data_IF_871205234535
#
_entry.id   IF_871205234535
#
_cell.length_a   1.000
_cell.length_b   1.000
_cell.length_c   1.000
_cell.angle_alpha   90.00
_cell.angle_beta   90.00
_cell.angle_gamma   90.00
#
_symmetry.space_group_name_H-M   'P 1'
#
loop_
_entity.id
_entity.type
_entity.pdbx_description
1 polymer ?
#
# COMPACT_ATOMS: atom_id res chain seq x y z
N UNK A 1 -5.13 29.19 -9.36
CA UNK A 1 -5.66 28.09 -10.88
C UNK A 1 -5.59 26.97 -10.39
N UNK A 2 -6.61 26.31 -10.38
CA UNK A 2 -6.82 24.83 -9.93
C UNK A 2 -5.99 23.95 -11.29
N UNK A 3 -4.83 23.52 -11.09
CA UNK A 3 -4.18 22.43 -12.45
C UNK A 3 -5.04 21.45 -12.14
N UNK A 4 -6.04 20.93 -13.17
CA UNK A 4 -6.28 19.66 -13.45
C UNK A 4 -5.27 18.70 -12.91
N UNK A 5 -5.32 17.57 -11.77
CA UNK A 5 -4.70 16.80 -11.58
C UNK A 5 -4.60 15.71 -12.37
N UNK A 6 -3.59 15.72 -13.12
CA UNK A 6 -3.69 14.24 -13.80
C UNK A 6 -3.83 13.08 -13.38
N UNK A 7 -4.44 12.27 -13.63
CA UNK A 7 -5.06 10.91 -12.92
C UNK A 7 -3.24 10.07 -13.25
N UNK A 8 -2.55 9.26 -12.16
CA UNK A 8 -1.59 8.24 -12.18
C UNK A 8 -2.26 6.86 -12.37
N UNK A 9 -1.40 6.12 -13.35
CA UNK A 9 -1.80 4.98 -13.70
C UNK A 9 -0.85 4.17 -12.61
N UNK A 10 -1.34 3.22 -11.61
CA UNK A 10 -0.58 2.72 -10.84
C UNK A 10 0.59 1.21 -11.67
N UNK A 11 -0.40 1.04 -12.66
CA UNK A 11 0.81 0.14 -13.88
C UNK A 11 1.94 1.01 -13.88
N UNK A 12 2.15 1.73 -14.54
CA UNK A 12 3.21 2.82 -15.05
C UNK A 12 4.36 2.96 -13.67
N UNK A 13 4.00 2.35 -12.19
CA UNK A 13 5.80 2.23 -11.56
C UNK A 13 6.08 0.75 -11.39
N UNK A 14 5.98 -0.48 -12.61
CA UNK A 14 5.74 -1.60 -12.49
C UNK A 14 6.00 -1.78 -13.87
N UNK A 15 7.06 -2.76 -14.37
CA UNK A 15 7.13 -3.09 -15.51
C UNK A 15 6.16 -3.95 -15.86
N UNK A 16 6.17 -4.59 -17.16
CA UNK A 16 4.55 -5.42 -17.12
C UNK A 16 4.81 -6.70 -16.71
N UNK A 17 5.69 -7.38 -17.02
CA UNK A 17 6.56 -8.79 -16.55
C UNK A 17 6.30 -8.67 -14.66
N UNK A 18 6.60 -7.47 -13.97
CA UNK A 18 6.58 -7.35 -12.64
C UNK A 18 5.19 -7.62 -12.34
N UNK A 19 3.70 -6.58 -12.88
CA UNK A 19 2.69 -6.56 -12.94
C UNK A 19 2.41 -7.98 -13.11
N UNK A 20 2.48 -8.80 -14.32
CA UNK A 20 1.79 -10.19 -14.69
C UNK A 20 2.07 -11.01 -13.25
N UNK A 21 3.51 -11.18 -12.73
CA UNK A 21 4.25 -11.53 -11.39
C UNK A 21 3.25 -11.63 -10.28
N UNK A 22 3.11 -10.40 -10.28
CA UNK A 22 2.97 -9.79 -8.61
C UNK A 22 1.03 -10.48 -8.70
N UNK A 23 0.32 -10.35 -9.52
CA UNK A 23 -0.75 -10.93 -10.12
C UNK A 23 -0.95 -12.33 -10.09
N UNK A 24 0.00 -12.89 -10.77
CA UNK A 24 0.16 -14.82 -10.63
C UNK A 24 0.21 -15.22 -9.22
N UNK A 25 1.38 -14.20 -8.32
CA UNK A 25 1.44 -14.68 -6.81
C UNK A 25 0.13 -14.41 -6.09
N UNK A 26 -0.74 -13.82 -6.22
CA UNK A 26 -2.09 -13.28 -5.51
C UNK A 26 -2.81 -14.20 -5.73
N UNK A 27 -3.06 -14.60 -7.21
CA UNK A 27 -3.47 -15.58 -7.61
C UNK A 27 -3.51 -17.40 -7.06
N UNK A 28 -2.58 -17.27 -5.66
CA UNK A 28 -2.61 -18.10 -5.47
C UNK A 28 -3.21 -18.50 -4.02
N UNK A 29 -4.33 -16.99 -3.41
CA UNK A 29 -4.73 -17.48 -2.92
C UNK A 29 -6.61 -17.51 -3.49
N UNK A 30 -6.68 -18.55 -3.36
CA UNK A 30 -8.15 -19.05 -4.52
C UNK A 30 -9.57 -17.95 -3.96
N UNK A 31 -9.36 -17.04 -3.05
CA UNK A 31 -10.14 -16.24 -3.31
C UNK A 31 -10.61 -15.06 -3.93
N UNK A 32 -8.82 -14.93 -4.46
CA UNK A 32 -8.50 -13.85 -5.75
C UNK A 32 -8.92 -14.50 -7.29
N UNK A 33 -9.61 -13.94 -7.69
CA UNK A 33 -10.00 -13.89 -9.33
C UNK A 33 -8.89 -13.30 -9.39
N UNK A 34 -8.16 -13.06 -11.18
CA UNK A 34 -7.12 -12.45 -12.09
C UNK A 34 -7.54 -10.58 -11.65
N UNK A 35 -8.93 -10.71 -11.67
CA UNK A 35 -9.69 -9.21 -11.81
C UNK A 35 -9.41 -8.33 -10.74
N UNK A 36 -10.01 -9.16 -9.77
CA UNK A 36 -9.28 -8.66 -8.32
C UNK A 36 -8.05 -8.45 -7.77
N UNK A 37 -7.24 -9.12 -7.93
CA UNK A 37 -6.13 -9.31 -8.05
C UNK A 37 -4.77 -8.56 -8.09
N UNK A 38 -5.51 -8.15 -9.76
CA UNK A 38 -5.27 -6.82 -10.75
C UNK A 38 -5.80 -5.33 -9.75
N UNK A 39 -6.85 -5.74 -9.79
CA UNK A 39 -7.13 -4.56 -8.84
C UNK A 39 -6.71 -4.39 -7.32
N UNK A 40 -6.53 -5.47 -6.36
CA UNK A 40 -5.41 -5.28 -5.62
C UNK A 40 -3.71 -5.11 -5.34
N UNK A 41 -3.22 -5.25 -6.26
CA UNK A 41 -2.06 -4.69 -6.62
C UNK A 41 -2.07 -3.36 -7.35
N UNK A 42 -2.72 -2.76 -8.22
CA UNK A 42 -3.09 -1.68 -8.24
C UNK A 42 -3.18 -0.53 -7.43
N UNK A 43 -3.89 -0.87 -6.22
CA UNK A 43 -3.70 0.16 -5.23
C UNK A 43 -2.92 -0.28 -4.40
N UNK A 44 -2.44 -1.31 -4.01
CA UNK A 44 -1.10 -1.60 -3.04
C UNK A 44 0.15 -0.48 -3.84
N UNK A 45 -0.30 -0.69 -4.94
CA UNK A 45 0.90 0.19 -5.82
C UNK A 45 0.63 1.77 -5.87
N UNK A 46 -0.09 1.99 -5.54
CA UNK A 46 -0.63 3.51 -5.31
C UNK A 46 -0.49 3.85 -4.17
N UNK A 47 -0.44 3.15 -3.02
CA UNK A 47 -0.61 3.29 -1.50
C UNK A 47 0.98 3.18 -1.52
N UNK A 48 1.58 2.17 -1.83
CA UNK A 48 3.40 2.31 -1.44
C UNK A 48 4.04 3.35 -2.52
N UNK A 49 3.44 4.12 -3.13
CA UNK A 49 4.23 5.52 -3.97
C UNK A 49 3.67 6.37 -2.91
N UNK A 50 2.67 6.76 -2.77
CA UNK A 50 2.15 7.14 -1.42
C UNK A 50 2.90 7.14 -0.43
N UNK A 51 3.44 6.45 0.30
CA UNK A 51 3.74 6.18 1.63
C UNK A 51 5.46 6.74 1.13
N UNK A 52 5.77 6.32 -0.11
CA UNK A 52 7.18 6.31 -0.58
C UNK A 52 7.45 7.92 -0.84
N UNK A 53 6.28 8.98 -1.15
CA UNK A 53 6.44 10.13 -1.31
C UNK A 53 6.26 10.98 0.14
N UNK A 54 5.21 10.39 0.79
CA UNK A 54 5.51 11.40 2.38
C UNK A 54 5.51 10.13 3.27
N UNK A 55 6.82 10.45 3.96
CA UNK A 55 7.25 9.73 4.58
C UNK A 55 6.78 9.58 6.29
N UNK A 56 6.65 11.60 6.61
CA UNK A 56 6.47 11.65 7.78
C UNK A 56 4.87 11.62 8.16
N UNK A 57 3.73 11.34 6.71
CA UNK A 57 2.62 11.11 7.45
C UNK A 57 2.26 9.22 7.66
N UNK A 58 1.59 9.30 8.96
CA UNK A 58 1.04 7.98 9.03
C UNK A 58 0.15 7.43 8.37
N UNK A 59 0.47 6.12 7.25
CA UNK A 59 -0.70 5.64 7.07
C UNK A 59 -1.24 4.18 7.12
N UNK A 60 -1.99 3.53 6.87
CA UNK A 60 -2.18 2.61 7.03
C UNK A 60 -3.44 1.70 5.20
N UNK A 61 -2.90 0.23 4.95
CA UNK A 61 -3.79 0.32 3.89
C UNK A 61 -5.49 -0.63 4.77
N UNK A 62 -6.76 -0.76 4.01
CA UNK A 62 -7.56 -2.01 4.01
C UNK A 62 -6.92 -2.96 4.26
N UNK A 63 -7.69 -4.47 4.72
CA UNK A 63 -6.59 -5.91 4.42
C UNK A 63 -6.87 -6.34 2.75
N UNK A 64 -7.60 -5.81 1.97
CA UNK A 64 -7.59 -6.07 0.15
C UNK A 64 -6.44 -5.62 0.02
N UNK A 65 -5.59 -4.71 0.42
CA UNK A 65 -4.79 -3.48 -0.17
C UNK A 65 -3.43 -4.42 0.40
N UNK A 66 -3.34 -4.48 1.76
CA UNK A 66 -2.66 -5.15 2.73
C UNK A 66 -1.97 -6.10 2.31
N UNK A 67 -3.40 -7.37 1.87
CA UNK A 67 -2.49 -8.83 1.25
C UNK A 67 -1.60 -8.65 -0.35
N UNK A 68 -2.22 -7.40 -0.69
CA UNK A 68 -1.15 -7.68 -2.55
C UNK A 68 0.22 -6.61 -1.71
N UNK A 69 0.18 -5.85 -0.62
CA UNK A 69 1.20 -5.08 -0.25
C UNK A 69 1.83 -6.68 0.21
N UNK A 70 1.98 -7.18 0.57
CA UNK A 70 2.38 -8.63 1.54
C UNK A 70 3.05 -9.78 0.64
N UNK A 71 2.07 -9.67 -0.62
CA UNK A 71 2.60 -10.56 -1.75
C UNK A 71 3.65 -10.19 -2.45
N UNK A 72 3.86 -8.87 -2.66
CA UNK A 72 4.74 -8.00 -3.05
C UNK A 72 5.95 -7.98 -2.61
N UNK A 73 5.64 -7.81 -1.43
CA UNK A 73 7.03 -7.67 -0.12
C UNK A 73 7.97 -9.54 -0.23
N UNK A 74 7.33 -10.30 -0.30
CA UNK A 74 7.60 -11.59 -0.03
C UNK A 74 8.43 -11.87 -1.15
N UNK A 75 8.04 -11.38 -2.41
CA UNK A 75 9.12 -11.30 -4.09
C UNK A 75 9.92 -10.69 -3.74
N UNK A 76 10.89 -10.31 -3.03
CA UNK A 76 11.61 -9.39 -1.45
C UNK A 76 12.84 -9.25 -2.97
N UNK A 77 13.11 -9.53 -3.60
CA UNK A 77 14.21 -8.84 -4.99
C UNK A 77 13.82 -8.14 -5.91
N UNK A 78 12.27 -7.86 -6.53
CA UNK A 78 11.41 -7.23 -6.59
C UNK A 78 10.79 -6.41 -6.16
N UNK A 79 10.52 -6.28 -4.97
CA UNK A 79 10.43 -4.99 -3.80
C UNK A 79 11.27 -4.07 -3.37
N UNK A 80 12.51 -4.94 -2.98
CA UNK A 80 13.96 -3.75 -3.14
C UNK A 80 13.83 -3.55 -4.19
N UNK A 81 14.12 -3.85 -5.45
CA UNK A 81 14.51 -2.92 -6.49
C UNK A 81 13.43 -2.13 -6.67
N UNK A 82 12.32 -2.35 -6.65
CA UNK A 82 10.80 -1.11 -6.64
C UNK A 82 11.17 0.00 -5.77
N UNK A 83 11.34 -0.26 -4.48
CA UNK A 83 11.36 0.80 -3.75
C UNK A 83 12.93 1.48 -3.43
N UNK A 84 13.84 1.03 -3.43
CA UNK A 84 15.30 1.51 -3.91
C UNK A 84 15.08 2.55 -5.40
N UNK A 85 14.46 2.31 -6.51
CA UNK A 85 14.84 3.02 -7.50
C UNK A 85 13.75 3.63 -7.43
N UNK A 86 12.62 3.80 -6.66
CA UNK A 86 11.15 4.72 -6.85
C UNK A 86 11.81 5.59 -6.24
N UNK A 87 11.86 5.44 -4.44
CA UNK A 87 12.15 6.19 -2.71
C UNK A 87 13.43 6.35 -2.35
N UNK A 88 14.59 5.37 -2.99
CA UNK A 88 15.91 5.48 -2.85
C UNK A 88 16.12 5.18 -1.15
N UNK A 89 15.36 4.15 -0.37
CA UNK A 89 15.33 3.13 0.23
C UNK A 89 14.28 2.26 0.17
N UNK A 90 14.36 1.14 1.22
CA UNK A 90 13.04 0.17 1.61
C UNK A 90 12.04 0.40 2.45
N UNK A 91 10.93 0.41 1.74
CA UNK A 91 9.94 0.73 2.48
C UNK A 91 9.07 -0.44 3.50
N UNK A 92 9.46 -0.61 4.91
CA UNK A 92 9.29 -1.51 5.84
C UNK A 92 8.08 -1.40 6.08
N UNK A 93 7.49 -3.27 6.24
CA UNK A 93 5.79 -3.55 6.83
C UNK A 93 6.24 -3.56 8.05
N UNK A 94 5.79 -3.27 9.10
CA UNK A 94 5.57 -3.38 10.53
C UNK A 94 4.32 -3.85 11.08
N UNK A 95 4.01 -4.78 11.66
CA UNK A 95 2.87 -5.71 11.48
C UNK A 95 2.71 -5.08 12.87
N UNK A 96 1.00 -4.35 13.45
CA UNK A 96 0.64 -4.34 14.43
C UNK A 96 0.46 -5.66 15.28
N UNK A 97 1.59 -5.28 16.48
CA UNK A 97 1.65 -6.98 17.42
C UNK A 97 -0.14 -6.26 18.28
N UNK A 98 -0.83 -7.48 18.57
CA UNK A 98 -1.69 -7.18 19.50
C UNK A 98 -1.28 -7.78 20.89
N UNK A 99 -0.12 -7.41 21.20
CA UNK A 99 0.02 -7.47 22.78
C UNK A 99 -0.37 -6.31 23.74
N UNK A 100 -1.06 -6.25 24.07
CA UNK A 100 -1.34 -5.49 25.16
C UNK A 100 -1.30 -3.96 25.34
N UNK A 101 -2.10 -3.13 24.30
CA UNK A 101 -2.14 -2.00 24.40
C UNK A 101 -3.06 -1.38 23.78
N UNK A 102 -4.13 -0.25 24.10
CA UNK A 102 -5.31 0.16 23.94
C UNK A 102 -4.76 1.15 22.61
N UNK A 103 -3.71 1.03 21.52
CA UNK A 103 -3.52 1.63 20.84
C UNK A 103 -4.55 2.05 19.87
N UNK A 104 -5.44 3.08 19.91
CA UNK A 104 -6.55 3.21 18.99
C UNK A 104 -5.80 3.79 18.12
N UNK A 105 -4.68 4.34 18.12
CA UNK A 105 -3.71 5.15 17.07
C UNK A 105 -3.94 4.30 15.63
N UNK A 106 -4.71 2.90 15.14
CA UNK A 106 -4.67 2.28 13.78
C UNK A 106 -6.22 2.60 13.50
N UNK A 107 -7.17 3.34 14.26
CA UNK A 107 -8.42 3.12 13.81
C UNK A 107 -9.13 3.71 12.50
N UNK A 108 -10.52 4.28 12.03
CA UNK A 108 -11.23 4.93 10.84
C UNK A 108 -10.26 6.43 10.71
N UNK A 109 -9.88 7.01 11.46
CA UNK A 109 -9.43 8.17 11.02
C UNK A 109 -7.41 7.76 10.28
N UNK A 110 -6.79 6.87 10.59
CA UNK A 110 -5.53 6.16 9.32
C UNK A 110 -6.19 5.88 8.37
N UNK A 111 -7.39 5.15 7.97
CA UNK A 111 -7.75 5.30 6.59
C UNK A 111 -8.28 6.38 6.05
N UNK A 112 -8.99 7.03 6.70
CA UNK A 112 -9.72 8.32 6.10
C UNK A 112 -8.09 9.30 5.36
N UNK A 113 -7.59 9.36 6.12
CA UNK A 113 -5.90 9.70 5.89
C UNK A 113 -5.45 9.44 5.12
N UNK A 114 -4.86 7.90 4.57
CA UNK A 114 -4.40 7.38 3.52
C UNK A 114 -5.28 7.79 2.46
N UNK A 115 -6.37 7.32 2.40
CA UNK A 115 -7.30 7.44 1.66
C UNK A 115 -7.31 9.33 0.86
N UNK A 116 -7.44 10.18 1.49
CA UNK A 116 -7.00 11.56 1.21
C UNK A 116 -5.75 11.40 0.13
N UNK A 117 -4.77 11.03 1.29
CA UNK A 117 -3.32 10.91 0.37
C UNK A 117 -3.12 10.29 -0.57
N UNK A 118 -3.73 9.36 -0.81
CA UNK A 118 -3.80 8.66 -2.15
C UNK A 118 -4.22 9.14 -3.12
N UNK A 119 -5.70 9.91 -3.12
CA UNK A 119 -5.91 10.94 -3.95
C UNK A 119 -5.24 11.92 -4.54
N UNK A 120 -4.84 12.80 -3.20
CA UNK A 120 -3.87 14.18 -3.47
C UNK A 120 -2.60 13.50 -4.54
N UNK A 121 -2.26 12.66 -4.15
CA UNK A 121 -0.72 11.63 -4.73
C UNK A 121 -1.22 11.99 -6.08
N UNK A 122 -2.66 11.76 -6.68
CA UNK A 122 -3.21 11.89 -8.08
C UNK A 122 -3.49 10.24 -8.28
N UNK A 123 -4.30 9.56 -7.60
CA UNK A 123 -4.00 8.13 -7.64
C UNK A 123 -5.84 7.93 -7.56
N UNK A 124 -6.38 7.11 -7.97
CA UNK A 124 -7.85 6.54 -8.15
C UNK A 124 -7.89 5.62 -6.87
N UNK A 125 -8.76 5.22 -5.92
CA UNK A 125 -9.52 4.76 -5.00
C UNK A 125 -10.61 4.21 -5.58
N UNK A 126 -10.06 2.66 -5.13
CA UNK A 126 -11.47 0.99 -5.57
C UNK A 126 -12.23 1.50 -4.48
N UNK A 127 -13.28 1.71 -4.39
CA UNK A 127 -14.35 1.98 -3.56
C UNK A 127 -14.46 0.49 -2.92
N UNK A 128 -14.37 -0.31 -3.78
CA UNK A 128 -14.92 -1.72 -2.60
C UNK A 128 -13.76 -2.48 -1.76
N UNK A 129 -12.34 -1.96 -2.57
CA UNK A 129 -11.08 -2.16 -1.38
C UNK A 129 -11.00 -1.38 -0.58
N UNK A 130 -11.39 0.15 -0.60
CA UNK A 130 -11.12 0.42 0.15
C UNK A 130 -12.22 1.22 1.39
N UNK A 131 -12.97 -0.11 1.67
CA UNK A 131 -14.40 0.30 2.56
C UNK A 131 -14.35 0.31 3.73
N UNK A 132 -14.41 1.10 4.82
CA UNK A 132 -14.05 1.34 6.23
C UNK A 132 -14.52 0.45 7.11
N UNK A 133 -15.38 -0.84 6.64
CA UNK A 133 -15.72 -1.94 7.23
C UNK A 133 -14.45 -3.09 7.55
N UNK A 134 -13.11 -2.89 6.26
CA UNK A 134 -11.89 -3.85 5.95
C UNK A 134 -11.10 -2.73 6.24
N UNK A 135 -10.73 -2.04 7.62
CA UNK A 135 -9.68 -1.40 7.58
C UNK A 135 -8.18 -2.44 8.39
N UNK A 136 -7.30 -2.46 7.91
CA UNK A 136 -6.35 -3.66 8.37
C UNK A 136 -5.89 -2.93 9.61
N UNK A 137 -5.66 -3.93 10.92
CA UNK A 137 -4.78 -3.89 12.23
C UNK A 137 -3.37 -3.28 11.60
N UNK A 138 -3.34 -2.58 10.39
CA UNK A 138 -1.52 -2.02 10.26
C UNK A 138 -1.52 -0.71 10.15
N UNK A 139 -1.09 -0.22 11.18
CA UNK A 139 -1.67 1.79 10.84
C UNK A 139 -0.03 2.55 10.91
N UNK A 140 1.23 1.11 11.21
CA UNK A 140 2.35 2.01 11.54
C UNK A 140 3.32 2.74 10.75
N UNK A 141 2.51 3.41 9.64
CA UNK A 141 3.85 4.35 9.13
C UNK A 141 3.96 5.37 10.01
N UNK A 142 4.24 4.89 11.49
CA UNK A 142 4.73 6.15 12.09
C UNK A 142 5.93 6.11 12.43
N UNK A 143 6.93 6.61 12.08
CA UNK A 143 8.02 6.69 12.60
C UNK A 143 9.25 6.77 10.79
N UNK A 144 8.71 6.93 10.06
CA UNK A 144 9.68 7.64 8.27
C UNK A 144 9.89 6.45 7.55
N UNK A 145 9.14 5.47 7.60
CA UNK A 145 9.62 4.34 6.84
C UNK A 145 11.35 4.19 6.71
N UNK A 146 11.48 4.30 7.83
CA UNK A 146 13.19 4.70 8.25
C UNK A 146 13.33 3.58 9.05
N UNK A 147 14.47 2.41 8.62
CA UNK A 147 14.60 1.63 9.91
C UNK A 147 14.52 2.38 11.20
N UNK A 148 13.54 1.68 12.68
CA UNK A 148 13.24 1.80 13.75
C UNK A 148 14.89 0.74 14.71
N UNK A 149 15.76 1.11 14.75
CA UNK A 149 16.44 0.13 15.78
C UNK A 149 16.73 0.86 17.27
N UNK A 150 15.57 -0.43 18.29
CA UNK A 150 15.25 -0.52 19.93
C UNK A 150 14.31 1.24 19.94
#
# INVERSE_FOLDING_TARGET
MSTAVKIRDPRTYVTPDMWDRQVALLLRNSENTRELAERKFGQAVAYLVTCGENPDLLMGPTHAVDEAWHSFMLDSIHYSHFTNRHFGRYLHHVPELSEGSDSKDGGPLVLERTITAIKAAGFEIDADLWAMVDAADCNQCHAGCHDSPK
#
